data_IF_414558669393
#
_entry.id   IF_414558669393
#
_cell.length_a   1.000
_cell.length_b   1.000
_cell.length_c   1.000
_cell.angle_alpha   90.00
_cell.angle_beta   90.00
_cell.angle_gamma   90.00
#
_symmetry.space_group_name_H-M   'P 1'
#
loop_
_entity.id
_entity.type
_entity.pdbx_description
1 polymer ?
#
# COMPACT_ATOMS: atom_id res chain seq x y z
N UNK A 1 -7.59 -16.72 -16.55
CA UNK A 1 -7.10 -15.47 -15.81
C UNK A 1 -7.50 -14.34 -16.12
N UNK A 2 -8.82 -13.29 -15.91
CA UNK A 2 -8.59 -12.14 -16.60
C UNK A 2 -9.17 -10.95 -15.40
N UNK A 3 -7.96 -10.25 -14.86
CA UNK A 3 -8.50 -9.06 -13.57
C UNK A 3 -8.08 -8.00 -13.95
N UNK A 4 -8.99 -7.39 -14.52
CA UNK A 4 -8.84 -5.73 -14.96
C UNK A 4 -8.55 -4.56 -14.02
N UNK A 5 -7.71 -3.74 -13.95
CA UNK A 5 -7.23 -2.83 -13.24
C UNK A 5 -7.09 -1.40 -14.11
N UNK A 6 -7.73 -0.18 -13.61
CA UNK A 6 -7.38 0.87 -14.16
C UNK A 6 -6.07 1.25 -13.69
N UNK A 7 -5.19 1.11 -13.09
CA UNK A 7 -3.35 1.28 -12.55
C UNK A 7 -2.77 0.86 -14.18
N UNK A 8 -2.06 1.79 -14.29
CA UNK A 8 -0.81 1.22 -15.45
C UNK A 8 0.00 0.48 -14.61
N UNK A 9 0.16 -0.73 -15.42
CA UNK A 9 1.16 -1.45 -14.09
C UNK A 9 2.65 -2.00 -14.63
N UNK A 10 3.10 -0.97 -13.90
CA UNK A 10 4.76 -0.43 -14.23
C UNK A 10 5.47 -1.52 -13.41
N UNK A 11 4.83 -2.39 -12.53
CA UNK A 11 5.12 -3.27 -11.75
C UNK A 11 4.30 -4.38 -11.23
N UNK A 12 4.61 -5.23 -10.52
CA UNK A 12 3.92 -6.33 -10.42
C UNK A 12 2.92 -6.18 -9.22
N UNK A 13 3.32 -5.01 -8.70
CA UNK A 13 2.40 -4.24 -7.38
C UNK A 13 1.07 -3.85 -7.32
N UNK A 14 1.18 -3.39 -8.91
CA UNK A 14 0.24 -2.52 -9.08
C UNK A 14 -0.73 -3.45 -9.71
N UNK A 15 -0.05 -4.78 -10.34
CA UNK A 15 -0.75 -5.65 -10.35
C UNK A 15 -1.92 -6.40 -9.46
N UNK A 16 -1.14 -6.30 -8.10
CA UNK A 16 -1.67 -6.96 -7.21
C UNK A 16 -2.68 -5.88 -6.04
N UNK A 17 -2.59 -4.54 -5.69
CA UNK A 17 -3.66 -3.38 -5.52
C UNK A 17 -4.48 -3.22 -6.33
N UNK A 18 -4.87 -3.22 -7.75
CA UNK A 18 -5.57 -4.30 -8.98
C UNK A 18 -6.53 -4.90 -8.71
N UNK A 19 -5.58 -6.35 -8.19
CA UNK A 19 -6.51 -7.44 -7.61
C UNK A 19 -6.87 -7.61 -6.17
N UNK A 20 -6.55 -6.52 -5.09
CA UNK A 20 -6.72 -6.63 -3.76
C UNK A 20 -8.18 -5.67 -3.71
N UNK A 21 -8.95 -4.76 -4.49
CA UNK A 21 -10.51 -4.83 -4.82
C UNK A 21 -11.24 -6.03 -5.45
N UNK A 22 -10.74 -6.78 -5.91
CA UNK A 22 -11.43 -7.81 -6.18
C UNK A 22 -12.13 -8.64 -5.55
N UNK A 23 -13.39 -8.44 -4.46
CA UNK A 23 -14.12 -9.15 -4.01
C UNK A 23 -14.92 -10.21 -5.39
N UNK A 24 -14.70 -9.99 -6.16
CA UNK A 24 -15.16 -11.04 -7.23
C UNK A 24 -14.24 -11.62 -8.06
N UNK A 25 -13.64 -12.96 -7.31
CA UNK A 25 -12.70 -13.95 -7.96
C UNK A 25 -13.87 -15.13 -8.69
N UNK A 26 -14.30 -15.17 -9.97
CA UNK A 26 -15.13 -15.67 -10.44
C UNK A 26 -14.34 -16.73 -10.49
N UNK A 27 -14.38 -17.85 -10.04
CA UNK A 27 -14.30 -19.46 -10.64
C UNK A 27 -15.07 -20.04 -11.23
N UNK A 28 -14.60 -19.63 -12.95
CA UNK A 28 -15.16 -20.30 -13.88
C UNK A 28 -14.41 -22.00 -14.10
N UNK A 29 -15.52 -22.76 -13.75
CA UNK A 29 -15.16 -24.39 -13.64
C UNK A 29 -14.93 -24.43 -15.50
N UNK A 30 -14.62 -25.24 -15.64
CA UNK A 30 -14.56 -26.05 -17.00
C UNK A 30 -15.64 -26.69 -16.93
N UNK A 31 -17.04 -25.71 -17.79
CA UNK A 31 -18.29 -26.23 -17.68
C UNK A 31 -18.92 -25.29 -18.85
N UNK A 32 -19.70 -25.68 -19.27
CA UNK A 32 -19.53 -25.96 -20.95
C UNK A 32 -20.62 -23.96 -21.11
N UNK A 33 -20.99 -23.04 -20.33
CA UNK A 33 -21.52 -21.73 -20.95
C UNK A 33 -20.62 -20.71 -20.47
N UNK A 34 -20.68 -20.68 -21.76
CA UNK A 34 -19.31 -18.66 -22.23
C UNK A 34 -20.18 -17.81 -22.05
N UNK A 35 -21.84 -17.58 -21.97
CA UNK A 35 -22.97 -16.48 -22.30
C UNK A 35 -22.95 -16.19 -20.77
N UNK A 36 -22.77 -16.98 -19.95
CA UNK A 36 -23.50 -16.36 -18.05
C UNK A 36 -21.45 -15.93 -17.88
N UNK A 37 -20.37 -16.35 -18.57
CA UNK A 37 -19.08 -16.09 -17.75
C UNK A 37 -19.02 -14.68 -18.50
N UNK A 38 -19.54 -13.99 -19.85
CA UNK A 38 -19.91 -12.57 -19.64
C UNK A 38 -20.22 -11.77 -18.94
N UNK A 39 -21.56 -12.51 -18.56
CA UNK A 39 -21.97 -11.40 -17.96
C UNK A 39 -21.85 -10.87 -16.51
N UNK A 40 -21.37 -12.26 -15.68
CA UNK A 40 -20.35 -12.20 -14.22
C UNK A 40 -19.15 -11.12 -14.97
N UNK A 41 -18.38 -11.77 -15.81
CA UNK A 41 -17.22 -10.50 -15.75
C UNK A 41 -17.34 -9.18 -16.18
N UNK A 42 -18.53 -9.03 -17.17
CA UNK A 42 -18.89 -7.44 -16.76
C UNK A 42 -19.48 -7.08 -15.67
N UNK A 43 -19.72 -7.96 -14.82
CA UNK A 43 -20.24 -7.24 -13.52
C UNK A 43 -18.92 -7.02 -12.47
N UNK A 44 -17.99 -8.09 -12.59
CA UNK A 44 -16.96 -7.81 -12.08
C UNK A 44 -16.38 -6.26 -12.07
N UNK A 45 -16.33 -6.19 -13.81
CA UNK A 45 -15.71 -4.81 -14.24
C UNK A 45 -16.41 -3.85 -13.32
N UNK A 46 -17.97 -3.95 -13.36
CA UNK A 46 -18.67 -2.28 -13.39
C UNK A 46 -18.41 -2.29 -11.62
N UNK A 47 -17.93 -3.42 -10.62
CA UNK A 47 -17.79 -3.25 -9.45
C UNK A 47 -16.23 -2.43 -9.34
N UNK A 48 -15.30 -3.06 -10.28
CA UNK A 48 -13.85 -2.74 -10.12
C UNK A 48 -13.74 -1.14 -10.44
N UNK A 49 -15.01 -0.86 -11.31
CA UNK A 49 -14.85 0.80 -11.87
C UNK A 49 -15.29 1.86 -11.27
N UNK A 50 -16.29 1.73 -10.23
CA UNK A 50 -16.61 2.33 -8.79
C UNK A 50 -15.44 2.50 -8.06
N UNK A 51 -15.05 1.43 -7.39
CA UNK A 51 -13.59 1.63 -6.67
C UNK A 51 -12.61 2.15 -7.35
N UNK A 52 -12.22 2.34 -8.41
CA UNK A 52 -11.28 2.77 -8.62
C UNK A 52 -11.47 4.20 -8.94
N UNK A 53 -12.85 4.96 -9.01
CA UNK A 53 -13.05 6.38 -9.11
C UNK A 53 -13.08 6.89 -7.85
N UNK A 54 -13.35 5.87 -6.62
CA UNK A 54 -12.99 6.64 -4.93
C UNK A 54 -12.06 6.53 -5.19
N UNK A 55 -11.02 5.89 -5.21
CA UNK A 55 -9.60 5.46 -5.35
C UNK A 55 -8.58 6.41 -5.76
N UNK A 56 -9.13 6.63 -7.12
CA UNK A 56 -8.49 7.79 -7.73
C UNK A 56 -8.64 9.16 -7.63
N UNK A 57 -9.99 9.36 -7.07
CA UNK A 57 -10.21 10.53 -6.21
C UNK A 57 -9.51 10.65 -5.01
N UNK A 58 -9.20 9.59 -3.82
CA UNK A 58 -8.62 9.41 -2.76
C UNK A 58 -6.85 9.79 -3.35
N UNK A 59 -6.42 9.31 -4.18
CA UNK A 59 -5.05 9.42 -3.95
C UNK A 59 -4.71 10.33 -4.74
N UNK A 60 -5.78 11.27 -5.97
CA UNK A 60 -5.60 12.61 -5.90
C UNK A 60 -5.29 13.67 -5.27
N UNK A 61 -6.48 13.58 -3.82
CA UNK A 61 -6.56 14.55 -2.53
C UNK A 61 -5.14 13.92 -2.16
N UNK A 62 -4.28 13.00 -1.62
CA UNK A 62 -3.27 12.26 -0.95
C UNK A 62 -2.10 13.17 -1.74
N UNK A 63 -2.33 13.07 -3.19
CA UNK A 63 -1.23 13.95 -3.90
C UNK A 63 -0.92 15.70 -3.57
N UNK A 64 -2.16 15.90 -3.44
CA UNK A 64 -2.49 17.67 -3.36
C UNK A 64 -2.09 17.86 -1.71
N UNK A 65 -2.27 16.83 -0.73
CA UNK A 65 -1.73 17.07 0.65
C UNK A 65 -0.07 16.69 0.52
N UNK A 66 0.26 18.09 1.82
CA UNK A 66 2.01 18.36 1.85
C UNK A 66 2.16 17.73 3.52
N UNK A 67 3.38 16.99 3.54
CA UNK A 67 3.36 16.97 4.86
C UNK A 67 5.06 16.91 4.98
N UNK A 68 5.26 17.23 6.27
CA UNK A 68 6.75 17.08 6.59
C UNK A 68 7.58 16.18 6.49
N UNK A 69 9.10 16.60 6.45
CA UNK A 69 9.43 15.32 6.67
C UNK A 69 9.39 14.08 8.29
N UNK A 70 9.55 14.97 9.20
CA UNK A 70 9.07 14.68 10.78
C UNK A 70 7.61 14.08 10.62
N UNK A 71 6.20 14.45 9.72
CA UNK A 71 5.55 13.34 9.65
C UNK A 71 5.25 12.84 8.84
N UNK A 72 6.27 12.58 7.75
CA UNK A 72 6.46 11.24 6.86
C UNK A 72 6.82 10.42 8.13
N UNK A 73 8.13 10.46 9.23
CA UNK A 73 8.71 9.65 9.62
C UNK A 73 7.64 8.90 10.56
N UNK A 74 7.06 9.93 11.57
CA UNK A 74 6.02 8.95 12.35
C UNK A 74 4.92 8.56 11.68
N UNK A 75 4.36 9.19 10.44
CA UNK A 75 3.73 7.90 9.85
C UNK A 75 4.39 6.84 9.21
N UNK A 76 5.77 5.94 8.76
CA UNK A 76 6.44 5.30 8.57
C UNK A 76 6.23 4.07 9.62
N UNK A 77 7.01 4.99 10.87
CA UNK A 77 6.90 4.37 12.18
C UNK A 77 5.33 3.74 12.57
N UNK A 78 4.74 4.57 12.53
CA UNK A 78 3.17 4.05 12.96
C UNK A 78 2.68 3.21 11.76
N UNK A 79 2.72 2.98 10.56
CA UNK A 79 2.25 1.65 9.80
C UNK A 79 3.02 0.67 10.01
N UNK A 80 4.51 1.10 10.36
CA UNK A 80 5.50 -0.35 10.46
C UNK A 80 5.34 -0.97 12.28
N UNK A 81 4.60 -0.37 12.76
CA UNK A 81 5.10 -1.11 14.13
C UNK A 81 4.26 -2.36 14.05
N UNK A 82 5.28 -3.45 14.56
CA UNK A 82 4.91 -4.76 14.87
C UNK A 82 3.70 -5.36 15.55
N UNK A 83 4.09 -4.47 16.44
CA UNK A 83 2.83 -4.83 18.26
C UNK A 83 1.98 -3.80 18.37
N UNK A 84 1.10 -3.61 19.08
CA UNK A 84 0.11 -2.53 19.39
C UNK A 84 1.07 -1.93 20.83
N UNK A 85 2.05 -2.43 21.22
CA UNK A 85 2.98 -1.82 22.09
C UNK A 85 3.83 -0.83 21.44
N UNK A 86 4.21 -1.36 20.55
CA UNK A 86 5.20 -0.48 19.47
C UNK A 86 4.24 1.12 19.28
N UNK A 87 3.12 0.72 18.67
CA UNK A 87 1.83 1.69 18.22
C UNK A 87 1.74 2.41 19.11
N UNK A 88 1.55 1.72 20.35
CA UNK A 88 1.41 3.04 21.43
C UNK A 88 2.56 4.02 22.05
N UNK A 89 3.56 2.87 22.29
CA UNK A 89 4.99 3.87 22.57
C UNK A 89 5.01 5.09 21.56
N UNK A 90 4.81 4.92 20.11
CA UNK A 90 5.03 6.27 19.19
C UNK A 90 4.05 7.12 19.00
N UNK A 91 2.80 6.56 19.52
CA UNK A 91 1.37 7.94 19.88
C UNK A 91 1.52 8.40 20.84
N UNK A 92 2.44 7.82 22.38
CA UNK A 92 2.31 8.73 23.13
C UNK A 92 3.60 9.20 23.51
N UNK A 93 4.76 8.79 22.34
CA UNK A 93 5.95 9.81 22.25
C UNK A 93 6.54 9.17 23.29
N UNK A 94 6.71 7.83 23.94
CA UNK A 94 7.26 7.35 25.40
C UNK A 94 8.86 7.43 24.74
N UNK A 95 9.72 8.18 25.42
CA UNK A 95 11.21 8.21 24.97
C UNK A 95 12.25 7.18 26.14
N UNK A 96 11.48 6.15 26.92
CA UNK A 96 12.17 5.17 27.13
C UNK A 96 11.64 4.36 26.69
N UNK A 97 10.87 4.11 25.55
CA UNK A 97 10.46 2.81 25.07
C UNK A 97 11.60 2.42 24.10
N UNK A 98 12.14 1.66 24.07
CA UNK A 98 13.66 0.36 23.74
C UNK A 98 12.97 -0.10 21.87
N UNK A 99 12.97 0.62 20.82
CA UNK A 99 12.79 0.08 19.59
C UNK A 99 13.43 -0.98 18.93
N UNK A 100 13.28 -2.39 18.23
CA UNK A 100 14.15 -3.18 18.01
C UNK A 100 14.93 -2.57 16.53
N UNK A 101 16.14 -2.82 16.97
CA UNK A 101 17.15 -2.43 15.42
C UNK A 101 16.58 -2.58 14.28
N UNK A 102 15.92 -3.80 14.23
CA UNK A 102 15.35 -4.48 13.03
C UNK A 102 14.47 -3.56 12.81
N UNK A 103 13.19 -2.87 13.64
CA UNK A 103 12.50 -1.45 13.36
C UNK A 103 12.71 -0.39 12.97
N UNK A 104 14.13 -0.45 13.10
CA UNK A 104 14.72 0.96 13.09
C UNK A 104 15.21 1.14 11.82
N UNK A 105 16.11 0.07 11.38
CA UNK A 105 16.61 -0.41 10.04
C UNK A 105 15.50 -0.36 9.05
N UNK A 106 14.75 -1.07 9.47
CA UNK A 106 13.23 -1.10 8.38
C UNK A 106 12.71 0.24 8.12
N UNK A 107 12.92 1.05 9.09
CA UNK A 107 12.29 2.38 8.95
C UNK A 107 13.27 3.42 8.25
N UNK A 108 14.75 3.18 8.27
CA UNK A 108 15.46 3.64 7.69
C UNK A 108 15.63 3.56 6.12
N UNK A 109 15.23 2.46 6.14
CA UNK A 109 15.14 1.44 4.54
C UNK A 109 14.15 2.41 3.88
N UNK A 110 12.85 2.61 4.74
CA UNK A 110 11.77 3.12 3.93
C UNK A 110 11.99 4.28 3.49
N UNK A 111 12.56 5.12 4.39
CA UNK A 111 12.81 5.94 4.48
C UNK A 111 13.79 6.79 3.14
N UNK A 112 14.95 5.93 3.41
CA UNK A 112 15.89 6.01 2.13
C UNK A 112 15.05 5.64 0.74
N UNK A 113 14.12 4.87 1.00
CA UNK A 113 13.00 4.78 -0.70
C UNK A 113 13.15 5.80 -0.84
N UNK A 114 11.83 6.29 -0.09
CA UNK A 114 11.33 8.18 -0.35
C UNK A 114 12.10 9.13 -0.59
N UNK A 115 13.49 9.11 -0.48
CA UNK A 115 14.44 10.09 -0.65
C UNK A 115 14.90 9.81 -2.34
N UNK A 116 15.23 8.72 -1.91
CA UNK A 116 15.81 8.14 -3.20
C UNK A 116 15.28 7.34 -4.24
N UNK A 117 14.15 7.19 -4.04
CA UNK A 117 13.73 6.46 -5.41
C UNK A 117 13.22 7.87 -6.52
N UNK A 118 13.65 7.65 -7.39
CA UNK A 118 13.31 8.40 -9.23
C UNK A 118 11.70 8.87 -8.75
N UNK A 119 10.89 7.62 -8.55
CA UNK A 119 9.15 7.57 -8.47
C UNK A 119 8.83 8.28 -6.97
N UNK A 120 9.28 8.50 -6.42
CA UNK A 120 9.36 9.37 -5.28
C UNK A 120 9.41 11.14 -4.95
N UNK A 121 10.40 11.11 -6.02
CA UNK A 121 11.26 12.54 -6.17
C UNK A 121 10.33 13.46 -6.99
N UNK A 122 9.44 12.99 -7.57
CA UNK A 122 7.81 13.18 -8.73
C UNK A 122 6.53 14.31 -7.87
N UNK A 123 6.55 15.31 -8.65
CA UNK A 123 5.84 16.71 -7.42
C UNK A 123 4.46 15.89 -7.01
N UNK A 124 4.29 15.23 -7.19
CA UNK A 124 3.00 14.24 -7.11
C UNK A 124 3.22 13.46 -5.67
N UNK A 125 4.58 12.95 -5.49
CA UNK A 125 4.74 12.06 -4.68
C UNK A 125 5.74 12.65 -3.37
N UNK A 126 7.10 13.34 -4.01
CA UNK A 126 7.81 14.24 -3.14
C UNK A 126 6.89 15.00 -2.10
N UNK A 127 7.09 14.38 -0.93
CA UNK A 127 6.43 15.63 0.42
C UNK A 127 4.93 14.99 0.57
N UNK A 128 4.52 14.67 -0.25
CA UNK A 128 2.85 14.15 -0.26
C UNK A 128 2.74 13.21 0.59
N UNK A 129 1.19 13.18 1.02
CA UNK A 129 0.91 11.97 1.85
C UNK A 129 0.71 10.88 0.66
N UNK A 130 0.83 10.59 -0.73
CA UNK A 130 0.48 10.04 -1.22
C UNK A 130 2.21 8.61 -1.93
N UNK A 131 3.43 9.96 -1.52
CA UNK A 131 4.96 9.52 -1.11
C UNK A 131 4.93 8.55 -0.30
N UNK A 132 4.44 9.40 1.04
CA UNK A 132 4.32 8.41 1.93
C UNK A 132 3.98 6.85 2.37
N UNK A 133 2.69 6.75 1.67
CA UNK A 133 2.07 5.74 1.20
C UNK A 133 2.83 4.99 0.31
N UNK A 134 2.88 5.56 -0.91
CA UNK A 134 4.52 5.28 -1.74
C UNK A 134 5.69 4.40 -1.57
N UNK A 135 6.22 5.32 -0.61
CA UNK A 135 7.51 4.72 0.17
C UNK A 135 7.10 3.30 1.10
N UNK A 136 6.21 3.40 1.65
CA UNK A 136 5.77 2.04 2.46
C UNK A 136 5.97 0.78 1.59
N UNK A 137 4.68 0.91 0.45
CA UNK A 137 4.61 -0.19 -0.48
C UNK A 137 5.96 -0.18 -1.13
N UNK A 138 6.63 0.52 -2.22
CA UNK A 138 7.98 0.66 -2.55
C UNK A 138 9.00 0.07 -1.78
N UNK A 139 9.17 -0.23 -0.50
CA UNK A 139 10.04 -1.03 0.76
C UNK A 139 9.86 -2.48 -0.15
N UNK A 140 8.34 -2.86 0.47
CA UNK A 140 7.79 -4.14 0.15
C UNK A 140 8.27 -4.88 -1.37
N UNK A 141 7.98 -4.15 -1.82
CA UNK A 141 8.11 -4.14 -3.50
C UNK A 141 9.89 -4.39 -4.33
N UNK A 142 10.36 -3.27 -3.58
CA UNK A 142 11.51 -2.89 -4.47
C UNK A 142 13.09 -3.32 -3.62
N UNK A 143 12.37 -2.80 -2.32
CA UNK A 143 13.85 -3.17 -1.77
C UNK A 143 14.15 -4.38 -0.69
N UNK A 144 13.14 -4.35 -0.19
CA UNK A 144 13.41 -5.66 1.06
C UNK A 144 13.53 -6.90 -0.05
N UNK A 145 14.50 -8.05 0.85
CA UNK A 145 15.05 -8.59 0.03
C UNK A 145 14.08 -10.38 0.64
N UNK A 146 13.49 -11.29 -0.31
CA UNK A 146 13.33 -12.07 -0.57
C UNK A 146 14.04 -13.29 -1.07
N UNK A 147 13.84 -14.52 -0.27
CA UNK A 147 14.41 -15.65 -0.80
C UNK A 147 14.05 -16.28 -2.10
N UNK A 148 12.49 -16.10 -2.74
CA UNK A 148 12.68 -16.36 -4.07
C UNK A 148 11.14 -15.26 -4.13
N UNK A 149 10.93 -15.17 -5.95
CA UNK A 149 9.62 -14.71 -6.15
C UNK A 149 8.65 -14.91 -5.59
N UNK A 150 7.93 -16.50 -5.26
CA UNK A 150 6.48 -16.83 -4.86
C UNK A 150 6.93 -16.42 -2.98
N UNK A 151 8.28 -16.19 -2.56
CA UNK A 151 7.93 -15.72 -1.01
C UNK A 151 7.68 -14.08 -0.94
N UNK A 152 8.17 -13.63 -2.19
CA UNK A 152 7.75 -11.77 -2.34
C UNK A 152 6.18 -11.55 -2.56
N UNK A 153 5.90 -12.75 -3.49
CA UNK A 153 4.26 -13.03 -3.82
C UNK A 153 3.34 -13.21 -2.88
N UNK A 154 3.57 -13.96 -1.92
CA UNK A 154 2.94 -14.55 -0.78
C UNK A 154 3.52 -12.96 0.16
N UNK A 155 4.34 -12.89 0.77
CA UNK A 155 4.62 -11.51 1.67
C UNK A 155 3.36 -10.46 1.23
N UNK A 156 3.58 -10.07 0.23
CA UNK A 156 2.58 -8.97 -0.49
C UNK A 156 1.73 -9.26 -0.62
N UNK A 157 1.03 -10.27 -0.96
CA UNK A 157 -0.41 -10.91 -1.31
C UNK A 157 -1.31 -11.04 -0.14
N UNK A 158 -0.33 -12.36 0.91
CA UNK A 158 -1.05 -12.46 2.36
C UNK A 158 -0.65 -12.38 3.32
N UNK A 159 0.74 -11.75 3.30
CA UNK A 159 1.38 -11.69 4.60
C UNK A 159 1.63 -10.70 5.40
N UNK A 160 2.79 -10.57 5.21
CA UNK A 160 3.57 -8.74 6.61
C UNK A 160 3.32 -7.93 5.06
N UNK A 161 3.47 -8.27 3.76
CA UNK A 161 3.45 -6.63 3.12
C UNK A 161 2.10 -6.39 3.10
N UNK A 162 1.16 -6.90 2.71
CA UNK A 162 -0.34 -6.82 2.83
C UNK A 162 -0.89 -6.31 3.74
N UNK A 163 -0.24 -6.35 5.33
CA UNK A 163 -1.14 -6.25 6.06
C UNK A 163 -0.28 -4.98 6.80
N UNK A 164 0.71 -4.45 6.30
CA UNK A 164 1.67 -3.13 6.38
C UNK A 164 1.26 -2.07 5.93
N UNK A 165 0.21 -2.78 4.19
CA UNK A 165 0.24 -1.57 3.33
C UNK A 165 -1.18 -1.39 3.79
N UNK A 166 -2.29 -1.94 4.47
CA UNK A 166 -3.52 -2.11 4.91
C UNK A 166 -2.99 -1.18 5.48
N UNK A 167 -2.31 -1.53 7.18
CA UNK A 167 -2.38 -0.56 7.92
C UNK A 167 -1.87 0.95 7.53
N UNK A 168 -0.92 1.39 6.58
CA UNK A 168 -0.86 2.97 6.21
C UNK A 168 -1.74 3.28 5.42
N UNK A 169 -2.44 2.01 4.30
CA UNK A 169 -3.72 2.85 4.03
C UNK A 169 -4.92 3.63 5.05
N UNK A 170 -5.08 2.91 5.89
CA UNK A 170 -5.41 3.56 7.39
C UNK A 170 -5.34 5.03 7.76
N UNK A 171 -3.95 5.04 8.09
CA UNK A 171 -3.38 5.72 8.96
C UNK A 171 -3.29 6.87 7.86
N UNK A 172 -3.17 6.72 6.61
CA UNK A 172 -3.52 7.32 5.46
C UNK A 172 -4.46 7.90 5.41
N UNK A 173 -5.70 7.45 5.29
CA UNK A 173 -7.19 8.36 5.33
C UNK A 173 -7.39 8.86 6.93
N UNK A 174 -6.88 8.55 7.55
CA UNK A 174 -6.86 9.37 9.42
C UNK A 174 -5.90 10.47 9.07
N UNK A 175 -5.23 10.87 8.13
CA UNK A 175 -4.47 11.45 8.09
C UNK A 175 -5.06 12.84 9.00
N UNK A 176 -6.24 13.59 8.54
CA UNK A 176 -6.48 14.99 9.21
C UNK A 176 -6.34 14.64 11.04
N UNK A 177 -6.60 13.56 11.42
CA UNK A 177 -5.72 13.23 12.94
C UNK A 177 -4.43 13.64 13.49
N UNK A 178 -3.64 13.45 12.33
CA UNK A 178 -2.15 13.87 12.59
C UNK A 178 -1.30 14.78 12.16
N UNK A 179 -2.08 15.31 11.15
CA UNK A 179 -1.24 16.44 10.75
C UNK A 179 -1.46 17.88 11.20
N UNK A 180 -2.99 17.89 11.89
CA UNK A 180 -3.18 19.33 13.23
C UNK A 180 -2.23 19.09 14.66
#
# INVERSE_FOLDING_TARGET
MAAFTPIRIVCNNTLNMALRNHSNAVFIKHTANAADKLTEAARIIAISDNITDQLTTLFNKWAKTRITDEQLKKLVQLAMAPNKEVFQAIVTENAAFEFSTQFVDTIDDVLSYAFASPTQQMQTTAGTLFGAYNAITGYYQNVKDYKNADAKLNSILYGTGLDRTKKAFEICSKYIDFLN
#
